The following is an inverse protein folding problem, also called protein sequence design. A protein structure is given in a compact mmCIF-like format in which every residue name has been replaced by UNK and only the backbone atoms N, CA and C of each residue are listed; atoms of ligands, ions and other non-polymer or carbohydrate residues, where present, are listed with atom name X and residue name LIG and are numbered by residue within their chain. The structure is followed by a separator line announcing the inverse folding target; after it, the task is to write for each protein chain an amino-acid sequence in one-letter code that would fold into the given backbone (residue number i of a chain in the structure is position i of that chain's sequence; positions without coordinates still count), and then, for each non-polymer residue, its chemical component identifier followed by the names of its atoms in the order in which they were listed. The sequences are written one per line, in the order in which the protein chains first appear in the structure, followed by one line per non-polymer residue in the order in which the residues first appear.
data_IF_664965315929
#
_entry.id   IF_664965315929
#
_cell.length_a   1.000
_cell.length_b   1.000
_cell.length_c   1.000
_cell.angle_alpha   90.00
_cell.angle_beta   90.00
_cell.angle_gamma   90.00
#
_symmetry.space_group_name_H-M   'P 1'
#
loop_
_entity.id
_entity.type
_entity.pdbx_description
1 polymer ?
#
# COMPACT_ATOMS: atom_id res chain seq x y z
N UNK A 1 -8.19 71.20 -26.60
CA UNK A 1 -7.43 70.16 -26.57
C UNK A 1 -7.75 69.45 -24.79
N UNK A 2 -8.53 68.88 -24.91
CA UNK A 2 -8.49 67.44 -23.76
C UNK A 2 -7.86 66.46 -23.96
N UNK A 3 -7.31 65.80 -22.98
CA UNK A 3 -6.60 64.51 -23.06
C UNK A 3 -7.38 63.76 -22.39
N UNK A 4 -8.22 63.00 -23.20
CA UNK A 4 -8.86 61.91 -22.37
C UNK A 4 -7.80 60.76 -21.99
N UNK A 5 -8.08 60.69 -20.84
CA UNK A 5 -7.38 59.66 -19.92
C UNK A 5 -7.95 58.52 -19.92
N UNK A 6 -7.71 57.33 -20.12
CA UNK A 6 -7.99 55.47 -20.17
C UNK A 6 -8.35 55.04 -18.87
N UNK A 7 -9.57 55.06 -18.33
CA UNK A 7 -9.87 54.65 -17.28
C UNK A 7 -9.45 52.88 -17.73
N UNK A 8 -8.09 52.45 -16.95
CA UNK A 8 -7.82 51.08 -16.75
C UNK A 8 -9.27 50.58 -15.78
N UNK A 9 -9.45 49.57 -16.15
CA UNK A 9 -10.28 48.10 -15.06
C UNK A 9 -9.50 47.58 -14.22
N UNK A 10 -10.53 47.68 -12.67
CA UNK A 10 -8.86 46.45 -12.03
C UNK A 10 -9.36 45.34 -11.95
N UNK A 11 -8.23 45.19 -11.81
CA UNK A 11 -7.71 43.47 -11.64
C UNK A 11 -8.51 42.53 -11.38
N UNK A 12 -9.42 41.79 -11.55
CA UNK A 12 -10.79 40.72 -10.72
C UNK A 12 -8.72 39.98 -10.06
N UNK A 13 -8.77 39.96 -8.56
CA UNK A 13 -7.75 39.62 -8.08
C UNK A 13 -8.27 38.51 -6.59
N UNK A 14 -9.05 39.09 -6.43
CA UNK A 14 -9.71 39.09 -5.01
C UNK A 14 -10.43 37.48 -5.36
N UNK A 15 -11.00 36.96 -6.06
CA UNK A 15 -11.88 35.46 -5.70
C UNK A 15 -10.94 34.55 -6.11
N UNK A 16 -9.82 34.32 -7.11
CA UNK A 16 -8.81 33.51 -7.04
C UNK A 16 -8.42 32.80 -5.79
N UNK A 17 -7.83 34.29 -4.95
CA UNK A 17 -7.01 34.08 -4.06
C UNK A 17 -7.75 33.11 -2.93
N UNK A 18 -9.05 33.61 -3.23
CA UNK A 18 -9.66 32.86 -1.92
C UNK A 18 -10.17 31.55 -2.01
N UNK A 19 -9.89 31.12 -3.65
CA UNK A 19 -10.76 30.14 -3.74
C UNK A 19 -9.26 29.20 -3.72
N UNK A 20 -8.00 29.82 -3.92
CA UNK A 20 -6.64 28.89 -3.39
C UNK A 20 -6.30 28.96 -2.23
N UNK A 21 -6.69 29.86 -1.29
CA UNK A 21 -7.20 29.43 0.23
C UNK A 21 -7.77 28.40 0.23
N UNK A 22 -9.39 28.19 -0.32
CA UNK A 22 -10.20 26.81 0.47
C UNK A 22 -9.63 25.87 0.16
N UNK A 23 -8.97 25.58 -1.22
CA UNK A 23 -8.11 24.31 -2.08
C UNK A 23 -6.95 24.32 -1.24
N UNK A 24 -6.57 24.82 -0.82
CA UNK A 24 -5.45 24.95 0.64
C UNK A 24 -5.58 24.39 2.00
N UNK A 25 -6.86 24.67 2.55
CA UNK A 25 -7.17 24.57 3.73
C UNK A 25 -8.07 22.94 3.53
N UNK A 26 -8.69 22.59 2.47
CA UNK A 26 -9.43 21.53 2.11
C UNK A 26 -8.33 20.47 1.85
N UNK A 27 -6.97 20.26 1.13
CA UNK A 27 -5.65 19.85 1.57
C UNK A 27 -5.20 19.66 2.51
N UNK A 28 -5.16 20.58 3.21
CA UNK A 28 -4.03 20.17 4.55
C UNK A 28 -5.28 19.63 5.49
N UNK A 29 -6.59 19.70 5.56
CA UNK A 29 -7.71 19.46 6.38
C UNK A 29 -7.73 17.66 5.84
N UNK A 30 -7.53 17.50 4.59
CA UNK A 30 -7.32 15.87 4.39
C UNK A 30 -6.43 15.34 5.06
N UNK A 31 -5.21 16.13 5.08
CA UNK A 31 -3.94 15.63 5.28
C UNK A 31 -4.08 15.31 6.55
N UNK A 32 -4.31 16.14 7.37
CA UNK A 32 -4.53 16.38 8.70
C UNK A 32 -5.42 14.80 9.45
N UNK A 33 -6.47 14.98 8.87
CA UNK A 33 -7.51 13.78 8.70
C UNK A 33 -6.94 12.42 8.81
N UNK A 34 -6.03 12.84 7.45
CA UNK A 34 -5.22 10.92 7.01
C UNK A 34 -4.26 10.96 8.02
N UNK A 35 -3.85 12.31 8.28
CA UNK A 35 -2.41 11.46 9.47
C UNK A 35 -3.17 11.04 11.01
N UNK A 36 -4.10 12.24 11.41
CA UNK A 36 -4.98 11.16 12.53
C UNK A 36 -5.21 9.78 12.41
N UNK A 37 -6.12 9.69 11.14
CA UNK A 37 -6.56 8.44 10.84
C UNK A 37 -5.12 7.46 10.78
N UNK A 38 -3.76 7.85 10.37
CA UNK A 38 -2.75 6.99 10.65
C UNK A 38 -2.54 6.98 11.93
N UNK A 39 -2.00 8.05 13.07
CA UNK A 39 -1.86 8.24 13.99
C UNK A 39 -2.68 7.26 15.23
N UNK A 40 -3.83 6.85 14.82
CA UNK A 40 -4.92 6.03 16.11
C UNK A 40 -4.37 4.50 15.28
N UNK A 41 -3.83 3.80 15.17
CA UNK A 41 -3.32 2.39 15.63
C UNK A 41 -4.56 1.77 16.16
N UNK A 42 -4.93 0.61 15.71
CA UNK A 42 -6.43 -0.12 16.98
C UNK A 42 -5.26 -0.78 17.74
N UNK A 43 -3.79 -0.93 17.16
CA UNK A 43 -3.08 -2.14 17.81
C UNK A 43 -1.64 -1.73 18.13
N UNK A 44 -1.09 -1.47 19.43
CA UNK A 44 0.13 -1.88 19.15
C UNK A 44 1.18 -3.00 18.64
N UNK A 45 2.24 -2.00 18.21
CA UNK A 45 3.17 -3.19 17.50
C UNK A 45 3.78 -4.26 18.62
N UNK A 46 3.71 -3.86 19.48
CA UNK A 46 4.66 -4.94 20.78
C UNK A 46 4.23 -6.61 20.80
N UNK A 47 2.87 -6.99 20.77
CA UNK A 47 2.63 -8.32 20.97
C UNK A 47 2.58 -8.66 19.68
N UNK A 48 2.37 -8.14 18.68
CA UNK A 48 2.59 -9.11 17.25
C UNK A 48 4.28 -9.26 17.00
N UNK A 49 5.13 -8.70 17.11
CA UNK A 49 6.37 -7.89 16.97
C UNK A 49 7.31 -9.15 18.17
N UNK A 50 6.43 -8.97 18.96
CA UNK A 50 6.91 -10.65 20.57
C UNK A 50 6.60 -11.72 19.73
N UNK A 51 5.86 -12.07 19.11
CA UNK A 51 5.34 -13.91 18.38
C UNK A 51 5.91 -13.35 17.41
N UNK A 52 6.32 -12.67 16.79
CA UNK A 52 7.12 -12.49 15.30
C UNK A 52 8.20 -12.96 15.67
N UNK A 53 9.19 -12.69 16.73
CA UNK A 53 10.57 -12.69 17.04
C UNK A 53 10.64 -13.82 18.05
N UNK A 54 9.41 -14.22 18.80
CA UNK A 54 9.48 -15.71 19.29
C UNK A 54 9.56 -16.87 18.37
N UNK A 55 8.94 -16.71 16.99
CA UNK A 55 8.67 -17.77 15.76
C UNK A 55 10.19 -17.66 14.98
N UNK A 56 10.45 -16.27 14.26
CA UNK A 56 11.70 -16.56 13.36
C UNK A 56 13.04 -16.64 14.04
N UNK A 57 12.81 -15.39 14.91
CA UNK A 57 14.07 -14.82 15.69
C UNK A 57 15.21 -14.25 14.59
N UNK A 58 16.26 -14.66 14.28
CA UNK A 58 17.17 -14.61 13.41
C UNK A 58 17.61 -14.62 12.00
N UNK A 59 16.29 -15.39 11.85
CA UNK A 59 16.24 -16.47 10.91
C UNK A 59 16.14 -14.72 9.43
N UNK A 60 16.99 -15.44 8.35
CA UNK A 60 16.93 -14.31 7.27
C UNK A 60 16.18 -15.18 6.47
N UNK A 61 15.96 -14.34 5.17
CA UNK A 61 14.75 -14.61 4.26
C UNK A 61 15.84 -14.94 2.96
N UNK A 62 16.54 -15.31 3.48
CA UNK A 62 18.15 -16.22 2.27
C UNK A 62 17.95 -17.44 2.75
N UNK A 63 17.34 -17.87 4.48
CA UNK A 63 17.60 -19.28 4.77
C UNK A 63 16.45 -19.96 4.56
N UNK A 64 15.11 -19.77 3.76
CA UNK A 64 13.95 -20.34 3.65
C UNK A 64 14.45 -21.09 3.22
N UNK A 65 13.49 -22.81 3.25
CA UNK A 65 13.52 -23.46 2.75
C UNK A 65 12.93 -24.00 1.06
N UNK A 66 12.25 -22.52 0.76
CA UNK A 66 11.45 -22.80 -0.53
C UNK A 66 11.52 -21.73 -1.19
N UNK A 67 11.19 -20.57 -2.41
CA UNK A 67 11.23 -20.13 -2.69
C UNK A 67 9.60 -19.40 -2.41
N UNK A 68 10.00 -18.46 -1.80
CA UNK A 68 8.88 -17.37 -1.03
C UNK A 68 9.16 -16.23 -1.61
N UNK A 69 7.72 -15.68 -2.05
CA UNK A 69 8.06 -13.90 -2.49
C UNK A 69 6.26 -13.36 -1.23
N UNK A 70 7.26 -12.46 -0.37
CA UNK A 70 5.91 -11.74 0.13
C UNK A 70 5.65 -10.09 0.13
N UNK A 71 4.51 -9.48 -0.81
CA UNK A 71 4.36 -8.29 -0.68
C UNK A 71 4.49 -7.23 0.34
N UNK A 72 5.20 -6.12 0.30
CA UNK A 72 4.53 -4.97 0.98
C UNK A 72 5.03 -3.64 0.12
N UNK A 73 4.34 -2.73 0.78
CA UNK A 73 4.28 -1.34 0.31
C UNK A 73 4.80 0.04 1.02
N UNK A 74 6.02 0.45 0.31
CA UNK A 74 7.32 1.47 0.41
C UNK A 74 6.55 3.04 0.51
N UNK A 75 6.20 3.30 1.81
CA UNK A 75 5.13 4.50 2.23
C UNK A 75 6.26 5.80 2.00
N UNK A 76 7.64 5.73 1.36
CA UNK A 76 8.28 6.83 1.37
C UNK A 76 8.51 6.89 -0.03
N UNK A 77 8.55 5.62 -1.03
CA UNK A 77 9.22 5.77 -2.48
C UNK A 77 7.41 5.44 -3.10
N UNK A 78 6.14 5.34 -2.67
CA UNK A 78 5.29 4.82 -2.95
C UNK A 78 5.26 3.92 -4.15
N UNK A 79 6.16 2.58 -3.32
CA UNK A 79 6.24 1.37 -4.29
C UNK A 79 5.98 0.62 -3.67
N UNK A 80 5.35 -1.13 -4.23
CA UNK A 80 5.06 -1.86 -4.26
C UNK A 80 6.63 -2.68 -4.18
N UNK A 81 6.88 -3.11 -2.74
CA UNK A 81 8.15 -4.36 -2.38
C UNK A 81 8.11 -5.43 -2.65
N UNK A 82 8.10 -6.37 -3.41
CA UNK A 82 7.98 -8.27 -3.41
C UNK A 82 9.20 -8.60 -2.36
N UNK A 83 9.31 -8.47 -1.64
CA UNK A 83 10.32 -9.85 -0.91
C UNK A 83 10.72 -10.88 -1.83
N UNK A 84 11.66 -11.30 -2.06
CA UNK A 84 11.70 -12.67 -2.95
C UNK A 84 12.97 -13.54 -2.40
N UNK A 85 12.88 -14.64 -1.90
CA UNK A 85 13.90 -15.00 -1.10
C UNK A 85 14.84 -15.57 -2.79
N UNK A 86 14.59 -15.75 -3.61
CA UNK A 86 15.68 -15.89 -4.90
C UNK A 86 16.16 -15.10 -5.08
N UNK A 87 15.77 -13.73 -4.96
CA UNK A 87 16.15 -12.40 -5.79
C UNK A 87 17.56 -11.79 -4.15
N UNK A 88 17.02 -12.61 -2.90
CA UNK A 88 17.98 -11.75 -1.84
C UNK A 88 18.95 -12.69 -1.80
N UNK A 89 18.77 -13.99 -2.08
CA UNK A 89 19.64 -15.07 -2.03
C UNK A 89 20.78 -14.86 -2.80
N UNK A 90 20.34 -14.62 -4.56
CA UNK A 90 21.66 -14.02 -5.35
C UNK A 90 22.06 -12.88 -4.99
N UNK A 91 21.69 -11.98 -4.08
CA UNK A 91 22.07 -10.81 -3.41
C UNK A 91 23.06 -10.51 -2.32
N UNK A 92 22.74 -11.98 -1.94
CA UNK A 92 23.51 -12.46 -0.20
C UNK A 92 22.96 -11.39 0.81
N UNK A 93 22.01 -10.98 0.99
CA UNK A 93 21.03 -9.53 1.40
C UNK A 93 20.95 -10.37 3.02
N UNK A 94 21.03 -9.01 3.94
CA UNK A 94 20.96 -9.33 5.46
C UNK A 94 19.55 -9.46 6.04
N UNK A 95 18.16 -9.82 4.67
CA UNK A 95 16.79 -9.39 5.26
C UNK A 95 16.82 -10.14 6.45
N UNK A 96 16.13 -9.39 7.40
CA UNK A 96 15.53 -10.87 8.79
C UNK A 96 13.87 -11.48 7.71
N UNK A 97 13.89 -12.83 7.84
CA UNK A 97 12.50 -13.32 7.80
C UNK A 97 11.60 -12.10 8.68
N UNK A 98 11.73 -11.86 9.97
CA UNK A 98 11.11 -11.69 10.85
C UNK A 98 10.42 -9.48 9.99
N UNK A 99 11.51 -8.85 9.69
CA UNK A 99 11.23 -7.75 9.18
C UNK A 99 10.11 -7.88 7.95
N UNK A 100 10.46 -8.37 7.03
CA UNK A 100 9.41 -9.39 5.71
C UNK A 100 7.90 -9.18 6.23
N UNK A 101 7.96 -10.04 7.57
CA UNK A 101 6.53 -10.78 7.78
C UNK A 101 5.64 -9.61 8.65
N UNK A 102 6.62 -8.26 9.63
CA UNK A 102 6.11 -7.04 10.25
C UNK A 102 5.46 -6.17 8.94
N UNK A 103 6.51 -6.00 8.29
CA UNK A 103 6.39 -5.51 7.23
C UNK A 103 5.10 -5.66 6.16
N UNK A 104 4.77 -7.00 5.60
CA UNK A 104 3.55 -7.53 5.07
C UNK A 104 2.02 -6.88 5.94
N UNK A 105 2.60 -7.65 7.30
CA UNK A 105 1.25 -7.75 8.25
C UNK A 105 0.76 -6.31 8.54
N UNK A 106 1.87 -5.12 8.46
CA UNK A 106 1.05 -3.70 9.02
C UNK A 106 0.39 -3.37 8.41
N UNK A 107 -1.06 -3.43 8.42
CA UNK A 107 -1.97 -2.86 7.84
C UNK A 107 -2.48 -1.62 8.44
N UNK A 108 -2.72 -0.74 7.07
CA UNK A 108 -3.07 0.34 7.50
C UNK A 108 -3.99 0.90 8.40
N UNK A 109 -4.20 1.71 9.53
CA UNK A 109 -5.28 1.80 10.88
C UNK A 109 -5.26 0.93 11.89
N UNK A 110 -4.76 -0.76 11.60
CA UNK A 110 -4.58 -1.86 12.28
C UNK A 110 -3.30 -1.64 13.06
N UNK A 111 -2.07 -1.34 12.54
CA UNK A 111 -1.02 -1.50 12.94
C UNK A 111 -0.02 -0.26 12.51
N UNK A 112 1.38 -0.06 12.90
CA UNK A 112 1.91 1.20 12.65
C UNK A 112 2.76 0.52 11.43
N UNK A 113 3.25 1.15 10.74
CA UNK A 113 4.29 1.40 9.54
C UNK A 113 4.95 0.18 10.17
N UNK A 114 6.23 -0.53 9.50
CA UNK A 114 7.52 -1.29 9.94
C UNK A 114 8.59 -0.60 9.33
N UNK A 115 9.47 -0.43 10.18
CA UNK A 115 11.02 0.31 9.93
C UNK A 115 12.09 -0.13 10.36
N UNK A 116 13.17 -0.32 9.17
CA UNK A 116 14.61 -1.42 9.53
C UNK A 116 14.89 -0.97 8.56
N UNK A 117 16.47 -1.18 8.71
CA UNK A 117 17.61 -1.04 7.88
C UNK A 117 18.15 -2.20 7.52
N UNK A 118 18.31 -2.49 5.97
CA UNK A 118 19.22 -3.85 5.21
C UNK A 118 20.03 -3.17 4.15
N UNK A 119 21.37 -4.06 4.27
CA UNK A 119 22.39 -3.67 3.29
C UNK A 119 22.12 -2.46 2.71
N UNK A 120 22.40 -1.32 3.71
CA UNK A 120 22.47 -0.53 3.25
C UNK A 120 20.77 0.77 3.51
N UNK A 121 20.05 0.30 3.22
CA UNK A 121 18.85 0.64 2.84
C UNK A 121 17.97 1.01 3.78
N UNK A 122 17.45 1.90 4.08
CA UNK A 122 16.53 2.24 5.01
C UNK A 122 14.92 1.40 4.32
N UNK A 123 14.26 1.05 4.93
CA UNK A 123 12.70 0.71 5.04
C UNK A 123 11.82 0.85 5.43
N UNK A 124 10.62 1.84 4.73
CA UNK A 124 9.34 1.95 4.96
C UNK A 124 8.48 1.62 5.22
N UNK A 125 7.59 0.62 5.71
CA UNK A 125 6.71 -0.46 4.74
C UNK A 125 5.45 -0.72 5.67
N UNK A 126 4.70 -1.07 4.58
CA UNK A 126 3.16 -0.88 5.05
C UNK A 126 2.28 -2.07 4.35
N UNK A 127 1.51 -3.33 4.65
CA UNK A 127 1.06 -4.08 3.96
C UNK A 127 0.67 -4.11 2.58
N UNK A 128 1.17 -5.46 1.93
CA UNK A 128 1.36 -5.32 0.50
C UNK A 128 0.03 -5.65 -0.11
N UNK A 129 -1.07 -5.41 0.94
CA UNK A 129 -2.84 -5.46 0.23
C UNK A 129 -2.83 -3.68 -0.29
N UNK A 130 -2.27 -2.95 0.25
CA UNK A 130 -2.41 -1.51 -0.81
C UNK A 130 -2.07 -1.58 -1.92
N UNK A 131 -1.10 -2.03 -2.58
CA UNK A 131 -0.96 -2.83 -4.07
C UNK A 131 -0.95 -4.07 -4.32
N UNK A 132 -1.21 -4.71 -3.83
CA UNK A 132 -1.51 -6.25 -3.98
C UNK A 132 -1.85 -7.22 -3.42
N UNK A 133 -3.49 -7.00 -3.18
CA UNK A 133 -3.95 -8.17 -2.32
C UNK A 133 -4.16 -9.08 -2.79
N UNK A 134 -3.91 -9.75 -3.95
CA UNK A 134 -4.05 -11.23 -4.46
C UNK A 134 -2.40 -11.09 -5.13
N UNK A 135 -1.33 -12.05 -3.94
CA UNK A 135 0.15 -11.94 -4.97
C UNK A 135 0.37 -13.05 -6.11
N UNK A 136 -1.01 -13.55 -6.52
CA UNK A 136 -0.59 -15.02 -7.26
C UNK A 136 0.38 -14.46 -8.70
N UNK A 137 -0.36 -13.17 -9.17
CA UNK A 137 0.23 -13.03 -10.29
C UNK A 137 1.83 -12.74 -10.29
N UNK A 138 2.52 -11.94 -9.08
CA UNK A 138 3.76 -11.54 -8.70
C UNK A 138 4.46 -12.89 -8.86
N UNK A 139 3.72 -13.97 -8.07
CA UNK A 139 4.15 -15.44 -7.89
C UNK A 139 4.47 -16.11 -8.94
N UNK A 140 3.50 -15.81 -10.24
CA UNK A 140 3.77 -16.31 -11.04
C UNK A 140 5.04 -15.49 -11.75
N UNK A 141 4.71 -14.52 -12.02
CA UNK A 141 5.93 -13.61 -12.51
C UNK A 141 7.57 -14.43 -11.89
N UNK A 142 7.22 -14.31 -10.64
CA UNK A 142 8.64 -14.48 -10.18
C UNK A 142 9.22 -16.17 -10.54
N UNK A 143 8.49 -16.98 -10.53
CA UNK A 143 8.66 -18.59 -10.62
C UNK A 143 9.23 -18.24 -12.44
N UNK A 144 8.55 -17.60 -13.46
CA UNK A 144 8.98 -17.21 -14.80
C UNK A 144 10.15 -17.15 -14.58
N UNK A 145 10.69 -15.93 -13.95
CA UNK A 145 11.88 -15.40 -13.31
C UNK A 145 13.12 -16.59 -12.98
N UNK A 146 12.30 -17.29 -11.77
CA UNK A 146 13.31 -18.44 -11.27
C UNK A 146 13.70 -19.48 -12.51
N UNK A 147 12.63 -19.79 -13.01
CA UNK A 147 12.55 -21.16 -13.82
C UNK A 147 12.94 -21.11 -15.35
N UNK A 148 13.45 -19.92 -15.89
CA UNK A 148 13.37 -19.26 -17.19
C UNK A 148 12.44 -20.06 -18.06
N UNK A 149 11.57 -20.41 -17.73
CA UNK A 149 10.37 -20.77 -18.50
C UNK A 149 8.97 -19.65 -18.67
N UNK A 150 8.60 -19.37 -19.45
CA UNK A 150 7.87 -18.12 -19.75
C UNK A 150 6.53 -19.23 -20.26
N UNK A 151 6.19 -20.29 -20.23
CA UNK A 151 5.65 -20.97 -20.77
C UNK A 151 4.39 -21.94 -19.47
N UNK A 152 3.57 -20.60 -19.32
CA UNK A 152 2.78 -20.34 -18.36
C UNK A 152 1.88 -21.73 -18.24
N UNK A 153 1.68 -22.36 -19.37
CA UNK A 153 0.84 -23.78 -19.56
C UNK A 153 1.46 -25.13 -18.19
N UNK A 154 2.68 -24.97 -18.15
CA UNK A 154 3.45 -25.94 -17.13
C UNK A 154 3.27 -25.71 -15.79
N UNK A 155 2.11 -24.42 -15.28
CA UNK A 155 2.38 -23.92 -14.07
C UNK A 155 1.16 -25.06 -13.40
N UNK A 156 0.70 -25.69 -12.27
CA UNK A 156 -0.22 -25.33 -10.97
C UNK A 156 -0.16 -24.28 -10.27
N UNK A 157 -1.34 -23.76 -10.08
CA UNK A 157 -1.58 -22.44 -9.65
C UNK A 157 -2.28 -22.95 -8.43
N UNK A 158 -2.48 -22.88 -7.28
CA UNK A 158 -3.44 -22.83 -5.69
C UNK A 158 -3.42 -20.92 -5.31
N UNK A 159 -4.31 -20.62 -5.45
CA UNK A 159 -4.79 -19.49 -4.70
C UNK A 159 -5.60 -19.50 -3.71
N UNK A 160 -5.53 -19.25 -2.54
CA UNK A 160 -6.62 -19.19 -0.90
C UNK A 160 -6.55 -17.78 -0.81
N UNK A 161 -8.05 -17.64 -1.16
CA UNK A 161 -8.50 -16.18 0.16
C UNK A 161 -9.22 -16.75 0.65
N UNK A 162 -9.02 -15.11 1.74
CA UNK A 162 -9.80 -14.89 2.89
C UNK A 162 -11.24 -15.14 2.92
N UNK A 163 -12.01 -15.14 2.30
CA UNK A 163 -13.28 -14.85 1.96
C UNK A 163 -13.31 -13.50 1.01
N UNK A 164 -14.03 -13.36 0.62
CA UNK A 164 -14.80 -11.97 0.37
C UNK A 164 -16.46 -11.49 0.50
N UNK A 165 -16.98 -10.25 1.03
CA UNK A 165 -18.26 -10.15 1.12
C UNK A 165 -18.96 -9.74 -0.12
N UNK A 166 -19.60 -10.78 -0.66
CA UNK A 166 -21.08 -10.34 -1.72
C UNK A 166 -21.54 -9.51 -0.99
N UNK A 167 -21.20 -7.96 -1.50
CA UNK A 167 -22.63 -7.04 -1.36
C UNK A 167 -22.80 -6.70 -2.49
N UNK A 168 -24.17 -7.19 -2.17
CA UNK A 168 -25.03 -6.54 -3.87
C UNK A 168 -25.28 -5.11 -3.02
N UNK A 169 -24.34 -4.82 -4.10
CA UNK A 169 -24.61 -3.10 -4.41
C UNK A 169 -26.26 -2.50 -4.88
N UNK A 170 -26.87 -2.86 -4.59
CA UNK A 170 -28.17 -1.97 -4.40
C UNK A 170 -27.78 -0.45 -3.52
N UNK A 171 -27.12 0.18 -3.45
CA UNK A 171 -27.10 1.51 -3.30
C UNK A 171 -25.97 2.66 -3.46
N UNK A 172 -26.49 3.22 -4.42
CA UNK A 172 -25.79 4.48 -5.25
C UNK A 172 -24.57 4.90 -4.31
N UNK A 173 -23.02 4.41 -5.19
CA UNK A 173 -22.47 5.14 -4.44
C UNK A 173 -22.16 6.31 -4.77
N UNK A 174 -22.28 7.58 -3.79
CA UNK A 174 -22.12 8.98 -3.46
C UNK A 174 -20.78 9.51 -3.43
N UNK A 175 -20.30 9.42 -4.46
CA UNK A 175 -18.62 9.64 -4.91
C UNK A 175 -18.60 11.37 -4.63
N UNK A 176 -18.72 11.48 -3.64
CA UNK A 176 -19.06 13.42 -3.66
C UNK A 176 -17.89 13.68 -2.16
N UNK A 177 -17.12 13.07 -1.88
CA UNK A 177 -15.88 12.75 -0.59
C UNK A 177 -15.04 11.59 -1.01
N UNK A 178 -14.01 12.07 -0.49
CA UNK A 178 -12.75 11.26 0.08
C UNK A 178 -13.21 10.65 1.58
N UNK A 179 -13.62 11.10 2.26
CA UNK A 179 -14.09 10.65 3.54
C UNK A 179 -14.88 9.42 4.21
N UNK A 180 -15.98 9.22 3.04
CA UNK A 180 -16.60 8.02 3.08
C UNK A 180 -16.01 6.65 2.61
N UNK A 181 -14.72 6.99 1.99
CA UNK A 181 -14.04 5.40 1.34
C UNK A 181 -13.14 5.14 2.37
N UNK A 182 -12.80 5.80 3.59
CA UNK A 182 -11.80 5.78 4.76
C UNK A 182 -12.50 5.12 5.68
N UNK A 183 -13.88 5.75 5.92
CA UNK A 183 -14.56 5.00 6.55
C UNK A 183 -15.33 3.60 6.34
N UNK A 184 -14.89 3.30 5.15
CA UNK A 184 -15.64 1.58 4.41
C UNK A 184 -14.27 1.00 4.91
N UNK A 185 -13.00 1.60 4.89
CA UNK A 185 -11.90 0.51 5.45
C UNK A 185 -11.64 0.42 6.43
N UNK A 186 -12.61 1.14 7.74
CA UNK A 186 -12.33 1.05 9.33
C UNK A 186 -13.74 -0.21 9.49
N UNK A 187 -14.49 -0.09 8.41
CA UNK A 187 -15.56 -1.69 8.16
C UNK A 187 -15.41 -2.93 7.69
N UNK A 188 -14.57 -2.92 7.08
CA UNK A 188 -13.94 -4.40 6.31
C UNK A 188 -14.12 -4.23 4.75
N UNK A 189 -15.00 -3.17 4.25
CA UNK A 189 -15.18 -2.77 3.27
C UNK A 189 -14.12 -2.49 2.07
N UNK A 190 -13.55 -2.97 1.58
CA UNK A 190 -12.05 -2.89 0.78
C UNK A 190 -12.44 -2.63 -0.44
N UNK A 191 -13.05 -1.04 -0.81
CA UNK A 191 -13.19 -0.67 -1.93
C UNK A 191 -12.39 -0.33 -3.23
N UNK A 192 -11.32 -2.11 -3.84
CA UNK A 192 -10.80 -1.98 -4.71
C UNK A 192 -10.99 -3.09 -5.56
N UNK A 193 -10.85 -2.90 -6.92
CA UNK A 193 -11.26 -3.82 -7.68
C UNK A 193 -10.79 -5.38 -7.40
N UNK A 194 -11.57 -6.38 -7.43
CA UNK A 194 -11.26 -7.77 -7.77
C UNK A 194 -11.03 -8.20 -9.09
N UNK A 195 -9.62 -8.16 -9.53
CA UNK A 195 -9.32 -8.61 -10.65
C UNK A 195 -9.35 -10.05 -11.01
N UNK A 196 -10.51 -10.60 -11.29
CA UNK A 196 -10.58 -12.35 -11.33
C UNK A 196 -10.62 -12.69 -12.60
N UNK A 197 -9.26 -13.45 -12.64
CA UNK A 197 -8.34 -13.87 -13.76
C UNK A 197 -9.64 -15.60 -13.91
N UNK A 198 -10.52 -15.26 -14.37
CA UNK A 198 -11.25 -16.48 -15.26
C UNK A 198 -10.87 -17.30 -16.48
N UNK A 199 -9.89 -18.09 -16.24
CA UNK A 199 -9.27 -19.24 -17.25
C UNK A 199 -10.58 -19.75 -17.76
N UNK A 200 -11.12 -19.99 -19.03
CA UNK A 200 -12.22 -20.29 -19.74
C UNK A 200 -11.85 -22.45 -19.58
#
# INVERSE_FOLDING_TARGET
MEIFAKKEDPVETSKSDSLLARLTELIVSGAEMVLNFLLNYRYGPSRLSEKVDEQLGEIRLVDTLSNILVPAFDIQHLKLVAFSSHQVRKANSSIKLRDVVMSSAAAPVYFPSHNFKADGRLYNLVDGGLAAYNPTLLAIQEAAHIFGNRDYNNCLVVSLGTCSEEEEHHNFINLKGQLPWIIDLKRGTSPLANARLKTS
#
